data_IF_945010958465
#
_entry.id   IF_945010958465
#
_cell.length_a   1.000
_cell.length_b   1.000
_cell.length_c   1.000
_cell.angle_alpha   90.00
_cell.angle_beta   90.00
_cell.angle_gamma   90.00
#
_symmetry.space_group_name_H-M   'P 1'
#
loop_
_entity.id
_entity.type
_entity.pdbx_description
1 polymer ?
#
# COMPACT_ATOMS: atom_id res chain seq x y z
N UNK A 1 24.24 63.40 82.00
CA UNK A 1 25.45 62.23 81.95
C UNK A 1 24.73 61.66 80.32
N UNK A 2 25.36 61.81 79.76
CA UNK A 2 25.20 60.80 78.44
C UNK A 2 25.53 59.35 78.28
N UNK A 3 24.86 58.37 78.30
CA UNK A 3 25.45 57.23 78.10
C UNK A 3 24.57 56.51 76.44
N UNK A 4 25.43 56.73 75.52
CA UNK A 4 25.11 56.17 74.37
C UNK A 4 25.70 54.32 74.19
N UNK A 5 24.21 53.80 73.36
CA UNK A 5 24.44 52.53 73.02
C UNK A 5 24.84 52.52 71.75
N UNK A 6 25.58 51.68 71.47
CA UNK A 6 25.63 51.23 69.55
C UNK A 6 25.12 49.97 69.54
N UNK A 7 24.21 49.91 68.93
CA UNK A 7 23.98 48.55 68.34
C UNK A 7 24.46 47.99 67.18
N UNK A 8 25.41 47.04 67.41
CA UNK A 8 25.89 46.47 66.48
C UNK A 8 24.77 45.42 65.32
N UNK A 9 24.83 45.79 64.81
CA UNK A 9 23.93 45.35 63.48
C UNK A 9 25.17 44.18 62.44
N UNK A 10 24.46 42.88 63.01
CA UNK A 10 25.08 41.64 62.32
C UNK A 10 24.27 40.99 60.98
N UNK A 11 25.50 41.39 59.48
CA UNK A 11 25.03 40.62 58.78
C UNK A 11 24.93 39.67 58.46
N UNK A 12 23.63 38.76 58.07
CA UNK A 12 23.94 37.04 57.63
C UNK A 12 23.94 37.03 56.56
N UNK A 13 25.52 36.70 56.05
CA UNK A 13 25.42 36.59 54.73
C UNK A 13 25.15 34.92 54.01
N UNK A 14 23.49 34.95 53.52
CA UNK A 14 22.97 33.55 53.31
C UNK A 14 23.40 33.14 52.01
N UNK A 15 24.58 32.29 51.99
CA UNK A 15 25.12 31.23 51.16
C UNK A 15 23.82 30.84 50.38
N UNK A 16 23.36 30.87 49.08
CA UNK A 16 22.54 30.60 48.35
C UNK A 16 23.08 29.36 47.41
N UNK A 17 22.86 27.98 47.49
CA UNK A 17 23.43 27.05 46.64
C UNK A 17 22.31 26.82 45.80
N UNK A 18 22.94 27.23 44.55
CA UNK A 18 22.16 27.56 42.79
C UNK A 18 22.05 25.68 42.44
N UNK A 19 21.23 24.94 42.89
CA UNK A 19 21.05 24.13 42.45
C UNK A 19 21.05 24.03 40.62
N UNK A 20 22.50 23.62 39.67
CA UNK A 20 22.04 23.35 38.54
C UNK A 20 21.36 22.56 38.02
N UNK A 21 20.17 22.29 37.97
CA UNK A 21 19.70 20.88 36.99
C UNK A 21 20.52 20.38 35.53
N UNK A 22 21.00 19.64 36.05
CA UNK A 22 21.75 19.31 34.78
C UNK A 22 20.64 18.39 33.90
N UNK A 23 20.45 19.12 32.67
CA UNK A 23 19.24 18.42 31.82
C UNK A 23 20.27 17.19 30.80
N UNK A 24 19.36 16.09 31.25
CA UNK A 24 19.95 15.17 30.30
C UNK A 24 19.59 15.31 29.07
N UNK A 25 20.68 15.77 28.24
CA UNK A 25 20.37 15.95 26.68
C UNK A 25 20.29 14.41 26.29
N UNK A 26 18.64 13.86 25.91
CA UNK A 26 18.16 12.66 25.05
C UNK A 26 18.88 12.68 24.18
N UNK A 27 19.67 11.88 23.78
CA UNK A 27 20.74 11.33 22.76
C UNK A 27 19.40 11.08 22.20
N UNK A 28 19.26 11.60 20.52
CA UNK A 28 18.78 11.55 19.79
C UNK A 28 18.77 9.79 19.23
N UNK A 29 18.26 8.77 19.18
CA UNK A 29 18.52 7.60 18.36
C UNK A 29 19.22 7.62 17.20
N UNK A 30 20.61 6.96 16.65
CA UNK A 30 20.58 6.80 15.68
C UNK A 30 19.94 6.98 14.56
N UNK A 31 20.14 7.84 13.48
CA UNK A 31 19.30 7.62 12.55
C UNK A 31 19.40 6.48 11.54
N UNK A 32 18.40 5.37 11.56
CA UNK A 32 18.64 4.23 10.62
C UNK A 32 19.06 4.17 9.34
N UNK A 33 19.77 3.34 8.87
CA UNK A 33 20.04 3.42 7.53
C UNK A 33 18.78 3.44 6.52
N UNK A 34 18.86 4.19 5.32
CA UNK A 34 17.67 4.69 4.29
C UNK A 34 17.49 3.20 4.14
N UNK A 35 16.46 2.74 3.97
CA UNK A 35 15.98 1.52 3.70
C UNK A 35 16.30 1.26 2.50
N UNK A 36 16.45 0.03 1.92
CA UNK A 36 16.95 -0.22 -0.01
C UNK A 36 15.38 -0.99 0.02
N UNK A 37 14.57 -1.36 0.96
CA UNK A 37 13.73 -1.36 0.12
C UNK A 37 12.66 -0.36 -0.06
N UNK A 38 12.02 -0.21 -1.31
CA UNK A 38 10.74 0.91 -1.49
C UNK A 38 9.64 0.24 -1.57
N UNK A 39 8.50 0.99 -0.64
CA UNK A 39 7.20 1.19 -1.81
C UNK A 39 6.88 2.34 -2.70
N UNK A 40 6.58 1.57 -3.59
CA UNK A 40 5.53 2.98 -5.06
C UNK A 40 4.57 2.50 -5.30
N UNK A 41 3.66 3.35 -4.91
CA UNK A 41 1.95 3.76 -4.87
C UNK A 41 1.72 4.32 -6.49
N UNK A 42 1.45 3.16 -6.95
CA UNK A 42 1.02 3.26 -8.89
C UNK A 42 -0.23 3.56 -8.80
N UNK A 43 -1.17 3.17 -7.99
CA UNK A 43 -2.25 3.60 -8.23
C UNK A 43 -3.08 3.75 -6.99
N UNK A 44 -3.91 4.68 -6.92
CA UNK A 44 -4.99 5.02 -5.31
C UNK A 44 -5.94 4.87 -5.50
N UNK A 45 -6.55 5.12 -6.64
CA UNK A 45 -8.11 5.02 -6.88
C UNK A 45 -8.87 3.71 -6.30
N UNK A 46 -9.97 3.87 -6.83
CA UNK A 46 -11.08 3.19 -6.35
C UNK A 46 -11.99 2.70 -7.49
N UNK A 47 -12.79 1.74 -7.55
CA UNK A 47 -13.82 2.09 -8.94
C UNK A 47 -14.16 3.14 -9.43
N UNK A 48 -14.66 4.44 -9.20
CA UNK A 48 -14.64 5.45 -9.38
C UNK A 48 -13.75 6.17 -10.39
N UNK A 49 -13.97 6.15 -12.16
CA UNK A 49 -12.54 6.81 -12.84
C UNK A 49 -12.41 7.84 -12.36
N UNK A 50 -11.80 8.44 -11.42
CA UNK A 50 -11.09 9.83 -11.35
C UNK A 50 -9.79 9.97 -12.27
N UNK A 51 -9.75 11.14 -12.81
CA UNK A 51 -8.43 11.41 -14.24
C UNK A 51 -7.20 11.11 -13.23
N UNK A 52 -7.40 11.80 -11.94
CA UNK A 52 -5.91 12.07 -10.80
C UNK A 52 -5.60 10.73 -10.61
N UNK A 53 -6.25 9.58 -10.39
CA UNK A 53 -5.85 8.65 -9.33
C UNK A 53 -6.29 6.79 -10.94
N UNK A 54 -4.97 6.29 -10.98
CA UNK A 54 -5.05 5.00 -11.42
C UNK A 54 -5.77 3.74 -10.63
N UNK A 55 -6.27 2.76 -10.93
CA UNK A 55 -6.67 1.55 -9.77
C UNK A 55 -6.14 1.18 -9.18
N UNK A 56 -6.23 0.45 -8.06
CA UNK A 56 -5.34 0.08 -6.83
C UNK A 56 -3.57 -0.72 -7.32
N UNK A 57 -3.31 -0.41 -7.34
CA UNK A 57 -1.37 -0.92 -7.69
C UNK A 57 -0.67 -0.38 -6.70
N UNK A 58 0.36 -1.61 -6.28
CA UNK A 58 1.20 -0.90 -5.20
C UNK A 58 2.34 -1.98 -5.49
N UNK A 59 3.80 -1.33 -5.97
CA UNK A 59 5.31 -2.07 -6.34
C UNK A 59 5.77 -2.26 -4.71
N UNK A 60 6.62 -3.39 -4.91
CA UNK A 60 7.52 -3.35 -3.43
C UNK A 60 8.35 -3.98 -3.99
N UNK A 61 9.87 -2.74 -3.86
CA UNK A 61 11.18 -2.92 -4.97
C UNK A 61 12.13 -3.37 -3.70
N UNK A 62 12.62 -4.71 -3.96
CA UNK A 62 13.63 -5.02 -3.30
C UNK A 62 14.99 -4.94 -4.15
N UNK A 63 16.21 -4.56 -4.43
CA UNK A 63 17.03 -4.35 -5.33
C UNK A 63 16.55 -4.28 -6.69
N UNK A 64 17.22 -4.96 -7.78
CA UNK A 64 16.68 -4.78 -8.87
C UNK A 64 15.12 -5.08 -9.34
N UNK A 65 14.57 -5.54 -8.56
CA UNK A 65 12.91 -6.75 -8.41
C UNK A 65 12.01 -5.72 -8.15
N UNK A 66 11.11 -6.12 -8.77
CA UNK A 66 9.71 -4.83 -8.50
C UNK A 66 8.66 -6.45 -8.20
N UNK A 67 7.75 -6.27 -7.25
CA UNK A 67 6.76 -7.38 -6.54
C UNK A 67 5.67 -6.68 -7.02
N UNK A 68 4.47 -6.62 -7.99
CA UNK A 68 3.24 -6.03 -8.34
C UNK A 68 2.23 -6.38 -7.07
N UNK A 69 1.06 -5.82 -6.36
CA UNK A 69 0.10 -5.99 -5.89
C UNK A 69 -1.08 -5.07 -5.94
N UNK A 70 -1.47 -6.15 -6.89
CA UNK A 70 -3.03 -5.65 -7.93
C UNK A 70 -2.10 -5.42 -9.02
N UNK A 71 -3.48 -4.88 -9.88
CA UNK A 71 -3.32 -4.37 -11.18
C UNK A 71 -4.77 -3.51 -11.74
N UNK A 72 -4.70 -2.64 -11.09
CA UNK A 72 -6.11 -1.86 -11.16
C UNK A 72 -5.26 -1.27 -12.94
N UNK A 73 -6.68 -0.13 -13.24
CA UNK A 73 -6.25 0.77 -14.85
C UNK A 73 -5.01 1.60 -14.74
N UNK A 74 -4.35 1.02 -15.56
CA UNK A 74 -2.89 2.17 -15.42
C UNK A 74 -1.72 1.62 -15.15
N UNK A 75 -1.29 0.90 -14.13
CA UNK A 75 -0.55 0.49 -13.74
C UNK A 75 0.87 0.35 -14.38
N UNK A 76 0.68 -0.11 -15.75
CA UNK A 76 1.84 0.17 -16.42
C UNK A 76 2.06 0.91 -16.63
N UNK A 77 1.40 1.92 -17.15
CA UNK A 77 1.38 3.71 -16.99
C UNK A 77 2.20 4.37 -15.89
N UNK A 78 1.51 3.98 -15.05
CA UNK A 78 2.60 4.06 -13.64
C UNK A 78 3.75 3.64 -13.59
N UNK A 79 3.61 2.36 -13.91
CA UNK A 79 4.86 1.71 -13.16
C UNK A 79 6.14 2.14 -14.39
N UNK A 80 5.73 2.77 -15.90
CA UNK A 80 6.85 3.32 -16.56
C UNK A 80 7.14 4.76 -15.87
N UNK A 81 5.49 5.74 -15.47
CA UNK A 81 6.27 6.68 -14.80
C UNK A 81 7.03 6.63 -14.03
N UNK A 82 7.13 6.04 -13.14
CA UNK A 82 7.54 5.93 -11.72
C UNK A 82 9.09 5.59 -12.08
N UNK A 83 9.30 4.84 -13.14
CA UNK A 83 10.64 4.59 -13.22
C UNK A 83 11.71 5.36 -13.54
N UNK A 84 10.69 6.31 -14.51
CA UNK A 84 11.15 7.75 -15.11
C UNK A 84 11.97 8.54 -14.17
N UNK A 85 10.79 9.22 -13.36
CA UNK A 85 10.76 10.20 -12.41
C UNK A 85 11.50 10.09 -11.44
N UNK A 86 10.97 8.80 -10.83
CA UNK A 86 12.02 8.38 -9.41
C UNK A 86 13.30 7.72 -9.55
N UNK A 87 14.00 7.48 -11.01
CA UNK A 87 15.25 6.85 -11.41
C UNK A 87 15.10 5.08 -10.77
N UNK A 88 13.75 4.61 -10.96
CA UNK A 88 13.57 3.21 -10.62
C UNK A 88 13.77 1.87 -11.58
N UNK A 89 14.85 1.89 -12.12
CA UNK A 89 15.04 0.78 -13.32
C UNK A 89 14.19 -0.42 -12.46
N UNK A 90 13.71 -1.38 -12.17
CA UNK A 90 12.97 -2.42 -11.40
C UNK A 90 11.64 -2.14 -12.49
N UNK A 91 10.88 -0.52 -11.94
CA UNK A 91 9.92 -0.69 -12.61
C UNK A 91 9.50 -0.87 -14.03
N UNK A 92 10.62 -0.60 -15.11
CA UNK A 92 10.70 -0.80 -16.57
C UNK A 92 10.26 -1.90 -16.27
N UNK A 93 8.92 -1.35 -17.47
CA UNK A 93 7.60 -2.66 -17.84
C UNK A 93 8.12 -3.68 -18.12
N UNK A 94 9.04 -3.98 -19.05
CA UNK A 94 10.04 -5.41 -19.79
C UNK A 94 10.54 -6.42 -18.39
N UNK A 95 10.63 -5.29 -17.25
CA UNK A 95 11.32 -6.00 -16.18
C UNK A 95 9.62 -6.68 -15.34
N UNK A 96 8.75 -6.33 -15.59
CA UNK A 96 7.40 -6.37 -14.25
C UNK A 96 7.33 -7.88 -14.61
N UNK A 97 7.53 -8.94 -13.38
CA UNK A 97 7.63 -10.34 -13.94
C UNK A 97 6.32 -10.85 -12.71
N UNK A 98 6.40 -10.13 -11.64
CA UNK A 98 5.82 -10.85 -10.53
C UNK A 98 4.49 -10.00 -9.92
N UNK A 99 3.60 -10.79 -9.44
CA UNK A 99 2.12 -9.56 -9.22
C UNK A 99 1.42 -10.69 -8.36
N UNK A 100 0.75 -10.11 -7.53
CA UNK A 100 0.07 -10.08 -6.56
C UNK A 100 -1.50 -9.68 -6.78
N UNK A 101 -2.68 -10.29 -6.86
CA UNK A 101 -3.92 -9.88 -6.80
C UNK A 101 -4.60 -10.66 -5.31
N UNK A 102 -4.68 -9.05 -4.98
CA UNK A 102 -5.75 -9.26 -3.58
C UNK A 102 -6.76 -10.03 -3.48
N UNK A 103 -7.61 -9.57 -4.47
CA UNK A 103 -8.91 -10.01 -5.11
C UNK A 103 -9.33 -9.82 -6.54
N UNK A 104 -10.14 -10.21 -6.99
CA UNK A 104 -10.50 -10.34 -8.56
C UNK A 104 -11.80 -9.20 -8.55
N UNK A 105 -12.07 -8.12 -8.10
CA UNK A 105 -12.62 -7.15 -8.58
C UNK A 105 -12.64 -6.14 -9.66
N UNK A 106 -12.78 -5.55 -10.36
CA UNK A 106 -12.80 -5.02 -11.70
C UNK A 106 -11.46 -4.04 -11.67
N UNK A 107 -11.23 -2.76 -10.68
CA UNK A 107 -11.17 -2.15 -10.40
C UNK A 107 -9.06 -2.57 -10.20
N UNK A 108 -9.15 -3.83 -9.73
CA UNK A 108 -7.90 -4.30 -8.67
C UNK A 108 -7.62 -4.72 -10.54
N UNK A 109 -7.99 -5.17 -11.34
CA UNK A 109 -7.43 -6.31 -12.30
C UNK A 109 -7.60 -5.56 -13.68
N UNK A 110 -8.44 -4.84 -14.07
CA UNK A 110 -8.67 -4.44 -15.26
C UNK A 110 -7.52 -4.23 -16.21
N UNK A 111 -6.18 -4.12 -15.04
CA UNK A 111 -4.90 -3.72 -15.91
C UNK A 111 -4.54 -5.00 -16.33
N UNK A 112 -4.94 -6.03 -15.98
CA UNK A 112 -3.91 -7.02 -16.41
C UNK A 112 -3.69 -7.31 -17.50
N UNK A 113 -4.39 -7.09 -18.40
CA UNK A 113 -4.28 -7.61 -19.90
C UNK A 113 -3.19 -6.43 -20.23
N UNK A 114 -3.35 -5.35 -19.89
CA UNK A 114 -2.11 -3.92 -20.04
C UNK A 114 -0.97 -4.86 -19.69
N UNK A 115 -0.56 -5.32 -18.41
CA UNK A 115 0.36 -5.86 -17.67
C UNK A 115 0.86 -6.93 -18.55
N UNK A 116 -0.62 -8.07 -19.09
CA UNK A 116 0.25 -9.16 -19.75
C UNK A 116 0.89 -8.02 -21.19
N UNK A 117 0.47 -7.91 -22.46
CA UNK A 117 0.39 -7.93 -23.37
C UNK A 117 1.31 -6.32 -23.60
N UNK A 118 0.98 -5.19 -23.21
CA UNK A 118 1.99 -3.88 -23.15
C UNK A 118 3.25 -4.36 -22.43
N UNK A 119 3.49 -4.90 -21.61
CA UNK A 119 5.09 -5.61 -21.27
C UNK A 119 5.54 -6.65 -22.09
N UNK A 120 4.94 -7.38 -22.96
CA UNK A 120 5.11 -8.40 -23.57
C UNK A 120 5.57 -7.84 -25.18
N UNK A 121 5.30 -6.45 -25.72
CA UNK A 121 5.00 -6.20 -26.61
C UNK A 121 6.13 -5.16 -26.73
N UNK A 122 6.67 -4.63 -25.90
CA UNK A 122 7.81 -3.66 -25.15
C UNK A 122 9.06 -4.75 -24.95
N UNK A 123 8.66 -5.91 -25.10
CA UNK A 123 10.11 -6.89 -25.08
C UNK A 123 9.86 -7.80 -23.78
N UNK A 124 9.30 -7.70 -22.61
CA UNK A 124 9.39 -8.75 -21.67
C UNK A 124 9.25 -10.27 -22.43
N UNK A 125 10.70 -11.24 -21.83
CA UNK A 125 10.85 -12.43 -22.90
C UNK A 125 10.35 -13.68 -21.74
N UNK A 126 9.82 -13.43 -20.74
CA UNK A 126 9.26 -14.42 -19.70
C UNK A 126 7.98 -14.69 -19.41
N UNK A 127 7.75 -15.77 -19.08
CA UNK A 127 6.33 -15.41 -18.60
C UNK A 127 5.65 -14.28 -17.14
N UNK A 128 4.62 -13.59 -17.11
CA UNK A 128 4.46 -13.33 -15.80
C UNK A 128 4.07 -14.47 -14.62
N UNK A 129 4.48 -14.15 -13.52
CA UNK A 129 3.77 -14.80 -12.47
C UNK A 129 2.88 -14.24 -11.69
N UNK A 130 1.86 -15.10 -11.64
CA UNK A 130 0.85 -14.05 -11.01
C UNK A 130 0.35 -15.14 -9.76
N UNK A 131 -0.25 -14.59 -8.54
CA UNK A 131 -0.44 -15.36 -7.28
C UNK A 131 -1.71 -14.42 -7.04
N UNK A 132 -2.53 -15.34 -6.64
CA UNK A 132 -4.35 -14.83 -6.29
C UNK A 132 -5.13 -15.56 -6.05
N UNK A 133 -6.61 -15.44 -5.60
CA UNK A 133 -7.55 -16.21 -5.31
C UNK A 133 -7.94 -17.06 -6.17
N UNK A 134 -8.82 -17.81 -5.77
CA UNK A 134 -9.24 -18.81 -6.84
C UNK A 134 -10.07 -18.23 -7.56
N UNK A 135 -10.11 -18.64 -9.23
CA UNK A 135 -10.79 -17.92 -10.44
C UNK A 135 -9.80 -16.89 -10.97
N UNK A 136 -8.24 -16.85 -10.18
CA UNK A 136 -7.39 -16.36 -11.13
C UNK A 136 -7.30 -17.13 -12.34
N UNK A 137 -6.74 -18.55 -12.60
CA UNK A 137 -6.46 -18.93 -13.38
C UNK A 137 -7.31 -19.37 -14.64
N UNK A 138 -8.48 -18.96 -14.09
CA UNK A 138 -9.70 -18.92 -15.21
C UNK A 138 -9.75 -17.54 -15.85
N UNK A 139 -9.48 -16.64 -15.77
CA UNK A 139 -9.48 -15.44 -15.54
C UNK A 139 -8.30 -14.98 -16.50
N UNK A 140 -7.25 -15.58 -16.07
CA UNK A 140 -6.13 -15.96 -17.27
C UNK A 140 -6.45 -16.60 -17.86
N UNK A 141 -7.35 -17.50 -18.53
CA UNK A 141 -6.94 -18.76 -19.56
C UNK A 141 -8.07 -17.36 -20.48
N UNK A 142 -8.85 -17.01 -20.25
CA UNK A 142 -9.85 -16.62 -21.23
C UNK A 142 -9.43 -14.82 -21.43
N UNK A 143 -8.56 -14.51 -20.84
CA UNK A 143 -7.95 -13.18 -20.85
C UNK A 143 -6.69 -13.70 -22.24
N UNK A 144 -5.99 -14.65 -22.24
CA UNK A 144 -5.23 -15.03 -23.10
C UNK A 144 -6.12 -15.47 -24.50
N UNK A 145 -7.12 -16.54 -24.11
CA UNK A 145 -8.20 -16.63 -26.01
C UNK A 145 -8.79 -15.11 -26.11
N UNK A 146 -9.35 -14.55 -25.30
CA UNK A 146 -9.85 -13.05 -25.93
C UNK A 146 -8.44 -11.99 -26.86
N UNK A 147 -7.07 -12.40 -26.63
CA UNK A 147 -6.01 -11.91 -27.27
C UNK A 147 -5.45 -12.53 -28.35
N UNK A 148 -5.85 -13.87 -28.43
CA UNK A 148 -5.76 -15.04 -29.21
C UNK A 148 -5.31 -13.93 -30.49
N UNK A 149 -5.87 -13.47 -31.46
CA UNK A 149 -5.56 -12.78 -32.62
C UNK A 149 -4.14 -12.05 -32.58
N UNK A 150 -4.46 -11.35 -31.64
CA UNK A 150 -2.93 -10.46 -31.65
C UNK A 150 -1.77 -11.49 -30.90
N UNK A 151 -2.04 -12.40 -30.41
CA UNK A 151 -1.20 -13.54 -29.83
C UNK A 151 -0.67 -13.85 -30.98
N UNK A 152 -1.25 -14.27 -32.02
CA UNK A 152 -1.16 -14.92 -33.62
C UNK A 152 -0.81 -14.37 -34.73
N UNK A 153 -0.93 -13.32 -34.36
CA UNK A 153 -0.38 -12.47 -35.05
C UNK A 153 1.16 -11.64 -35.02
N UNK A 154 1.88 -11.66 -33.85
CA UNK A 154 2.75 -11.89 -33.51
C UNK A 154 3.78 -12.57 -32.98
N UNK A 155 3.19 -13.79 -33.10
CA UNK A 155 4.12 -15.45 -33.19
C UNK A 155 4.27 -15.95 -34.46
N UNK A 156 3.56 -15.55 -35.52
CA UNK A 156 3.73 -16.41 -36.47
C UNK A 156 3.89 -15.41 -37.39
N UNK A 157 3.91 -14.02 -37.60
CA UNK A 157 4.36 -13.24 -38.71
C UNK A 157 5.79 -13.64 -38.94
N UNK A 158 6.04 -14.15 -40.77
CA UNK A 158 7.71 -13.90 -40.85
C UNK A 158 8.26 -12.89 -40.18
N UNK A 159 9.33 -12.95 -40.03
CA UNK A 159 10.17 -12.04 -39.54
C UNK A 159 10.08 -11.53 -38.45
N UNK A 160 8.70 -11.67 -37.38
CA UNK A 160 9.15 -11.29 -36.50
C UNK A 160 9.60 -11.79 -34.99
N UNK A 161 10.24 -12.34 -35.42
CA UNK A 161 11.77 -12.91 -34.40
C UNK A 161 12.08 -11.97 -32.83
N UNK A 162 11.51 -10.95 -32.87
CA UNK A 162 11.76 -10.16 -32.07
C UNK A 162 11.02 -10.39 -31.02
N UNK A 163 9.84 -10.95 -31.17
CA UNK A 163 8.45 -11.30 -29.98
C UNK A 163 8.97 -12.78 -29.25
N UNK A 164 9.14 -12.32 -28.16
CA UNK A 164 9.44 -13.58 -27.45
C UNK A 164 8.06 -14.49 -27.26
N UNK A 165 7.99 -15.86 -27.49
CA UNK A 165 7.18 -16.32 -27.54
C UNK A 165 6.52 -16.97 -26.18
N UNK A 166 7.35 -16.63 -25.11
CA UNK A 166 7.36 -16.70 -23.75
C UNK A 166 6.68 -15.69 -23.10
N UNK A 167 6.86 -14.25 -23.49
CA UNK A 167 6.59 -12.81 -23.25
C UNK A 167 5.31 -12.83 -23.07
N UNK A 168 4.37 -13.52 -23.58
CA UNK A 168 2.75 -13.21 -23.42
C UNK A 168 2.25 -14.44 -22.41
N UNK A 169 2.70 -15.26 -22.15
CA UNK A 169 2.35 -16.40 -21.28
C UNK A 169 2.01 -16.00 -19.97
N UNK A 170 1.48 -16.45 -19.07
CA UNK A 170 0.93 -16.46 -17.60
C UNK A 170 1.04 -17.39 -16.72
N UNK A 171 1.99 -17.85 -15.80
CA UNK A 171 1.78 -18.72 -14.55
C UNK A 171 0.66 -18.11 -13.68
N UNK A 172 -0.42 -18.25 -13.69
CA UNK A 172 -1.48 -18.55 -13.06
C UNK A 172 -1.34 -19.51 -11.63
N UNK A 173 -1.04 -18.45 -10.43
CA UNK A 173 -1.13 -19.43 -8.79
C UNK A 173 -2.13 -18.64 -8.31
N UNK A 174 -2.97 -20.24 -8.10
CA UNK A 174 -4.31 -19.83 -6.93
C UNK A 174 -4.21 -20.29 -5.57
N UNK A 175 -4.02 -19.29 -4.69
CA UNK A 175 -3.06 -19.38 -3.39
C UNK A 175 -3.99 -19.88 -2.62
N UNK A 176 -3.81 -20.23 -1.06
CA UNK A 176 -4.17 -20.18 0.33
C UNK A 176 -3.67 -19.56 1.38
N UNK A 177 -4.08 -19.28 2.43
CA UNK A 177 -3.41 -18.26 3.15
C UNK A 177 -1.96 -19.27 3.94
N UNK A 178 -1.08 -18.15 3.94
CA UNK A 178 -0.12 -18.69 4.48
C UNK A 178 1.44 -17.98 3.07
N UNK A 179 2.66 -19.23 3.49
CA UNK A 179 3.95 -18.34 2.56
C UNK A 179 3.16 -18.91 0.90
N UNK A 180 3.24 -17.80 0.29
CA UNK A 180 2.71 -18.42 -0.65
C UNK A 180 4.13 -17.85 -1.92
N UNK A 181 4.79 -16.90 -1.64
CA UNK A 181 6.21 -16.66 -2.67
C UNK A 181 7.19 -16.50 -1.80
N UNK A 182 8.57 -16.85 -2.50
CA UNK A 182 9.80 -16.84 -1.66
C UNK A 182 10.82 -16.56 -3.03
N UNK A 183 11.88 -15.73 -2.75
CA UNK A 183 12.90 -15.74 -3.28
C UNK A 183 14.16 -15.53 -2.62
N UNK A 184 15.47 -14.74 -3.32
CA UNK A 184 16.37 -14.12 -2.64
C UNK A 184 16.03 -12.85 -1.63
N UNK A 185 15.08 -12.11 -2.40
CA UNK A 185 14.91 -10.66 -1.55
C UNK A 185 14.16 -10.86 -0.83
N UNK A 186 12.46 -11.84 -1.18
CA UNK A 186 11.33 -11.74 -0.04
C UNK A 186 11.06 -12.75 0.21
N UNK A 187 9.80 -13.12 1.57
CA UNK A 187 8.97 -14.10 1.48
C UNK A 187 7.50 -13.14 1.91
N UNK A 188 6.82 -13.46 1.05
CA UNK A 188 5.43 -13.18 1.08
C UNK A 188 4.45 -13.79 1.39
N UNK A 189 3.74 -13.79 2.81
CA UNK A 189 2.83 -14.24 3.23
C UNK A 189 1.35 -13.37 3.10
N UNK A 190 0.66 -14.34 2.35
CA UNK A 190 -1.14 -14.17 2.41
C UNK A 190 -1.79 -13.91 3.42
N UNK A 191 -2.60 -13.31 4.36
CA UNK A 191 -3.75 -13.54 5.18
C UNK A 191 -5.01 -13.50 4.87
N UNK A 192 -5.81 -14.14 5.33
CA UNK A 192 -7.40 -13.90 4.98
C UNK A 192 -7.97 -12.09 4.93
N UNK A 193 -8.84 -11.88 4.36
CA UNK A 193 -9.36 -10.83 4.60
C UNK A 193 -10.95 -10.61 4.49
N UNK A 194 -11.80 -9.79 5.26
CA UNK A 194 -13.27 -9.65 4.54
C UNK A 194 -13.83 -9.07 3.78
N UNK A 195 -14.19 -9.50 2.50
CA UNK A 195 -14.58 -8.96 0.84
C UNK A 195 -15.55 -9.40 0.75
N UNK A 196 -16.38 -9.13 -0.33
CA UNK A 196 -17.20 -9.75 -1.22
C UNK A 196 -17.09 -11.10 -2.01
N UNK A 197 -15.80 -10.94 -2.22
CA UNK A 197 -15.39 -12.19 -3.18
C UNK A 197 -13.73 -12.51 -1.93
N UNK A 198 -13.51 -13.81 -2.76
CA UNK A 198 -12.49 -14.45 -1.95
C UNK A 198 -11.19 -13.49 -2.25
N UNK A 199 -10.34 -13.27 -0.91
CA UNK A 199 -9.61 -12.16 -0.86
C UNK A 199 -8.60 -12.41 0.50
N UNK A 200 -7.41 -11.81 -0.20
CA UNK A 200 -6.17 -11.66 0.72
C UNK A 200 -5.61 -10.08 0.96
N UNK A 201 -4.91 -10.00 1.79
CA UNK A 201 -4.23 -9.21 2.45
C UNK A 201 -2.59 -9.77 2.38
N UNK A 202 -1.36 -9.07 2.08
CA UNK A 202 -0.01 -9.74 1.71
C UNK A 202 0.94 -9.19 2.86
N UNK A 203 1.88 -9.59 3.57
CA UNK A 203 2.78 -9.34 4.35
C UNK A 203 3.97 -10.22 3.73
N UNK A 204 4.88 -8.78 3.33
CA UNK A 204 6.52 -9.10 2.93
C UNK A 204 7.31 -8.39 3.50
N UNK A 205 7.96 -9.73 3.77
CA UNK A 205 9.27 -9.57 4.61
C UNK A 205 10.70 -9.44 3.90
N UNK A 206 11.53 -8.34 3.90
CA UNK A 206 12.20 -8.30 3.40
C UNK A 206 13.72 -8.13 4.16
N UNK A 207 15.08 -7.72 3.71
CA UNK A 207 16.20 -7.85 4.81
C UNK A 207 15.97 -6.66 5.74
N UNK A 208 15.28 -5.57 5.16
CA UNK A 208 15.41 -4.10 6.20
C UNK A 208 13.95 -3.56 6.14
N UNK A 209 12.52 -4.03 6.01
CA UNK A 209 11.54 -4.36 5.85
C UNK A 209 10.38 -5.15 6.28
N UNK A 210 9.39 -4.48 6.62
CA UNK A 210 8.10 -5.40 6.57
C UNK A 210 7.09 -4.28 6.10
N UNK A 211 6.54 -4.83 4.97
CA UNK A 211 5.31 -4.31 4.69
C UNK A 211 3.91 -4.97 4.65
N UNK A 212 3.03 -4.60 4.80
CA UNK A 212 1.60 -5.24 4.65
C UNK A 212 0.85 -4.49 4.32
N UNK A 213 0.00 -5.06 3.27
CA UNK A 213 -0.95 -4.35 2.01
C UNK A 213 -2.68 -4.87 2.28
N UNK A 214 -3.68 -4.86 3.14
CA UNK A 214 -4.64 -5.03 2.90
C UNK A 214 -5.21 -5.65 2.17
N UNK A 215 -5.26 -5.08 1.06
CA UNK A 215 -6.45 -4.90 -0.51
C UNK A 215 -7.83 -4.63 0.26
N UNK A 216 -8.76 -4.91 -0.17
CA UNK A 216 -10.26 -4.66 0.18
C UNK A 216 -10.90 -5.76 1.41
N UNK A 217 -10.85 -4.82 1.93
CA UNK A 217 -11.64 -5.71 3.66
C UNK A 217 -12.61 -4.19 4.78
N UNK A 218 -12.96 -5.44 5.22
CA UNK A 218 -13.50 -5.03 6.36
C UNK A 218 -12.32 -5.24 7.81
N UNK A 219 -12.56 -4.73 8.76
CA UNK A 219 -11.37 -4.78 9.61
C UNK A 219 -11.28 -5.86 10.13
N UNK A 220 -10.29 -6.99 9.96
CA UNK A 220 -10.07 -8.25 10.80
C UNK A 220 -8.97 -8.38 11.55
N UNK A 221 -8.99 -9.12 12.74
CA UNK A 221 -7.69 -9.43 13.37
C UNK A 221 -6.52 -9.87 12.50
N UNK A 222 -6.42 -10.60 11.69
CA UNK A 222 -5.68 -11.25 10.51
C UNK A 222 -5.06 -9.92 9.91
N UNK A 223 -5.09 -8.72 9.52
CA UNK A 223 -4.35 -7.74 9.65
C UNK A 223 -3.80 -7.03 10.77
N UNK A 224 -4.11 -7.04 11.83
CA UNK A 224 -3.43 -6.57 13.14
C UNK A 224 -2.53 -7.71 13.23
N UNK A 225 -2.36 -8.81 13.15
CA UNK A 225 -1.74 -10.20 13.53
C UNK A 225 -0.41 -9.70 12.53
N UNK A 226 -0.70 -9.73 11.37
CA UNK A 226 0.14 -9.73 10.43
C UNK A 226 1.33 -8.63 10.19
N UNK A 227 0.53 -7.26 10.54
CA UNK A 227 1.15 -6.26 11.16
C UNK A 227 2.05 -5.87 12.26
N UNK A 228 1.73 -6.76 13.53
CA UNK A 228 2.41 -6.47 15.09
C UNK A 228 3.33 -5.89 14.64
N UNK A 229 3.62 -4.26 14.44
CA UNK A 229 4.43 -3.27 14.64
C UNK A 229 5.76 -3.05 13.32
N UNK A 230 4.64 -3.71 12.18
CA UNK A 230 5.35 -3.58 10.83
C UNK A 230 5.75 -2.47 10.55
N UNK A 231 6.65 -2.07 9.49
CA UNK A 231 7.15 -0.68 9.16
C UNK A 231 6.26 -0.49 8.05
N UNK A 232 5.75 -0.88 7.29
CA UNK A 232 4.56 0.12 6.27
C UNK A 232 3.42 -0.79 6.32
N UNK A 233 2.19 0.04 6.73
CA UNK A 233 1.00 -0.68 6.64
C UNK A 233 0.27 0.35 5.63
N UNK A 234 -0.52 -0.59 4.57
CA UNK A 234 -1.39 -0.28 3.31
C UNK A 234 -2.39 -0.11 3.53
N UNK A 235 -3.40 0.58 3.98
CA UNK A 235 -5.13 -0.23 4.20
C UNK A 235 -5.90 1.14 3.51
N UNK A 236 -6.66 0.32 2.96
CA UNK A 236 -8.20 0.89 2.31
C UNK A 236 -8.67 2.03 3.46
N UNK A 237 -9.67 2.88 2.68
CA UNK A 237 -10.48 4.13 3.95
C UNK A 237 -11.08 4.62 3.46
N UNK A 238 -12.41 4.71 3.99
CA UNK A 238 -13.75 5.65 3.81
C UNK A 238 -14.11 6.62 4.88
N UNK A 239 -14.36 7.56 4.65
CA UNK A 239 -14.87 8.55 5.30
C UNK A 239 -16.84 8.35 5.94
N UNK A 240 -16.91 8.49 7.05
CA UNK A 240 -18.63 8.59 7.52
C UNK A 240 -19.09 9.28 6.42
N UNK A 241 -18.67 10.21 6.13
CA UNK A 241 -19.38 11.62 5.44
C UNK A 241 -19.50 11.46 4.08
N UNK A 242 -18.34 10.67 3.62
CA UNK A 242 -18.12 10.51 2.16
C UNK A 242 -19.94 9.21 1.96
N UNK A 243 -19.52 8.16 2.94
CA UNK A 243 -20.93 7.38 3.10
C UNK A 243 -22.11 7.57 2.96
N UNK A 244 -22.53 9.00 4.49
CA UNK A 244 -23.82 9.32 4.23
C UNK A 244 -24.04 9.75 2.97
N UNK A 245 -23.02 10.48 2.05
CA UNK A 245 -23.48 11.89 1.36
C UNK A 245 -23.70 10.37 -0.42
N UNK A 246 -23.58 9.86 0.01
CA UNK A 246 -23.32 8.94 -1.30
C UNK A 246 -24.48 8.57 -1.63
N UNK A 247 -25.07 8.42 -3.17
CA UNK A 247 -26.37 8.09 -3.45
C UNK A 247 -26.35 6.62 -3.89
N UNK A 248 -28.08 6.09 -3.50
CA UNK A 248 -27.28 4.96 -4.15
C UNK A 248 -27.60 4.21 -5.86
N UNK A 249 -26.73 3.82 -6.19
CA UNK A 249 -26.80 3.43 -7.81
C UNK A 249 -27.71 2.56 -8.56
N UNK A 250 -28.57 2.94 -9.73
CA UNK A 250 -28.89 2.35 -10.42
C UNK A 250 -30.32 2.10 -9.92
N UNK A 251 -30.73 3.27 -9.12
CA UNK A 251 -32.38 2.40 -8.41
C UNK A 251 -32.16 1.62 -7.58
N UNK A 252 -31.00 1.06 -6.79
CA UNK A 252 -30.81 -0.04 -5.59
C UNK A 252 -31.83 0.86 -4.70
N UNK A 253 -32.63 -0.13 -3.51
CA UNK A 253 -32.93 0.41 -2.85
C UNK A 253 -32.25 0.90 -1.84
N UNK A 254 -32.67 1.99 -0.84
CA UNK A 254 -31.96 2.47 0.01
C UNK A 254 -31.39 2.28 1.33
N UNK A 255 -29.72 2.38 1.20
CA UNK A 255 -29.14 1.81 2.00
C UNK A 255 -27.95 0.49 1.88
N UNK A 256 -28.82 0.40 0.85
CA UNK A 256 -27.73 -0.68 -0.29
C UNK A 256 -26.24 -0.63 -0.16
N UNK A 257 -25.83 0.03 -0.65
CA UNK A 257 -24.43 0.66 -0.77
C UNK A 257 -23.83 1.13 0.43
N UNK A 258 -24.86 1.46 1.54
CA UNK A 258 -24.04 1.35 2.96
C UNK A 258 -23.70 -0.18 3.77
N UNK A 259 -24.89 -0.66 3.95
CA UNK A 259 -24.77 -1.99 3.97
C UNK A 259 -23.78 -2.85 3.30
N UNK A 260 -23.46 -2.58 2.18
CA UNK A 260 -22.23 -3.56 1.30
C UNK A 260 -20.80 -2.41 2.31
N UNK A 261 -20.41 -1.26 2.14
CA UNK A 261 -19.55 -0.77 2.57
C UNK A 261 -19.36 -1.26 4.40
N UNK A 262 -20.41 -1.17 4.72
CA UNK A 262 -20.38 -1.49 6.25
C UNK A 262 -19.58 -3.04 6.67
N UNK A 263 -20.15 -4.11 5.91
CA UNK A 263 -19.89 -5.51 5.83
C UNK A 263 -18.67 -5.35 4.99
N UNK A 264 -17.59 -4.81 4.08
CA UNK A 264 -16.67 -5.08 3.68
C UNK A 264 -15.62 -4.21 3.30
N UNK A 265 -15.98 -3.45 3.73
CA UNK A 265 -15.11 -1.57 3.59
C UNK A 265 -14.76 -1.31 5.51
N UNK A 266 -13.38 -0.78 5.46
CA UNK A 266 -12.98 -0.14 6.45
C UNK A 266 -13.11 1.12 6.74
N UNK A 267 -13.93 2.03 7.54
CA UNK A 267 -13.89 3.42 7.79
C UNK A 267 -12.63 3.84 8.94
N UNK A 268 -12.39 5.39 8.56
CA UNK A 268 -11.50 5.98 9.49
C UNK A 268 -11.50 5.77 10.63
N UNK A 269 -12.25 5.65 10.87
CA UNK A 269 -12.49 5.40 12.90
C UNK A 269 -11.91 4.30 13.00
N UNK A 270 -12.75 3.07 11.68
CA UNK A 270 -11.92 1.59 12.59
C UNK A 270 -10.64 0.98 12.00
N UNK A 271 -10.14 2.02 10.86
CA UNK A 271 -8.88 1.83 10.88
C UNK A 271 -7.78 2.51 11.92
N UNK A 272 -8.29 3.79 12.57
CA UNK A 272 -7.58 4.39 13.34
C UNK A 272 -7.50 3.46 14.80
N UNK A 273 -8.42 2.57 15.16
CA UNK A 273 -8.82 1.90 16.43
C UNK A 273 -7.47 0.52 16.08
N UNK A 274 -7.55 -0.30 14.43
CA UNK A 274 -6.86 -1.25 14.36
C UNK A 274 -5.52 -0.63 13.67
N UNK A 275 -4.85 0.35 13.54
CA UNK A 275 -3.35 0.86 13.55
C UNK A 275 -2.70 1.05 14.94
N UNK A 276 -3.72 1.51 15.92
CA UNK A 276 -3.63 1.82 17.39
C UNK A 276 -3.14 -0.02 17.81
N UNK A 277 -3.68 -0.87 17.31
CA UNK A 277 -2.97 -2.49 17.79
C UNK A 277 -2.42 -2.64 17.17
N UNK A 278 -2.38 -3.04 15.82
CA UNK A 278 -1.40 -3.42 14.52
C UNK A 278 0.23 -2.63 14.78
N UNK A 279 -0.21 -0.93 15.40
CA UNK A 279 1.40 -0.34 15.59
C UNK A 279 1.99 -0.28 14.44
N UNK A 280 1.96 -0.20 13.51
CA UNK A 280 2.70 0.15 11.94
C UNK A 280 3.57 1.38 12.66
N UNK A 281 4.88 1.20 11.87
CA UNK A 281 5.69 3.05 11.97
C UNK A 281 4.92 3.68 11.18
N UNK A 282 4.33 3.31 9.60
CA UNK A 282 4.01 4.23 8.72
C UNK A 282 2.49 3.63 8.29
N UNK A 283 1.64 4.47 8.32
CA UNK A 283 0.08 4.05 7.99
C UNK A 283 -0.01 4.70 6.62
N UNK A 284 0.46 3.73 5.37
CA UNK A 284 -0.53 4.76 4.11
C UNK A 284 -1.84 4.22 4.01
N UNK A 285 -2.64 5.55 3.79
CA UNK A 285 -4.11 5.18 3.42
C UNK A 285 -4.30 5.19 1.94
N UNK A 286 -4.46 4.11 0.52
CA UNK A 286 -4.80 4.05 -0.29
C UNK A 286 -6.31 3.51 -0.78
N UNK A 287 -6.59 3.34 -1.70
CA UNK A 287 -8.32 2.79 -2.12
C UNK A 287 -8.96 3.91 -1.31
N UNK A 288 -9.15 5.27 -0.82
CA UNK A 288 -9.58 6.01 -0.12
C UNK A 288 -10.54 6.69 -1.02
N UNK A 289 -12.07 6.83 0.03
CA UNK A 289 -13.36 7.47 -0.25
C UNK A 289 -13.16 8.27 0.75
N UNK A 290 -13.75 9.67 -0.05
CA UNK A 290 -14.01 11.00 0.69
C UNK A 290 -14.56 12.07 0.13
N UNK A 291 -15.01 12.98 1.14
CA UNK A 291 -15.54 14.23 0.14
C UNK A 291 -14.17 15.03 -0.45
N UNK A 292 -13.59 15.14 0.10
CA UNK A 292 -12.19 15.90 -0.02
C UNK A 292 -10.78 15.25 -0.07
N UNK A 293 -9.46 15.92 -0.27
CA UNK A 293 -8.61 15.35 0.93
C UNK A 293 -8.18 15.62 1.72
N UNK A 294 -8.74 17.06 2.16
CA UNK A 294 -9.04 17.65 3.70
C UNK A 294 -9.42 17.09 4.64
N UNK A 295 -10.88 16.84 4.02
CA UNK A 295 -11.76 16.27 5.27
C UNK A 295 -11.39 14.81 5.55
N UNK A 296 -10.63 13.71 4.34
CA UNK A 296 -10.01 12.55 5.30
C UNK A 296 -8.74 12.66 5.98
N UNK A 297 -7.89 13.61 5.50
CA UNK A 297 -6.79 14.32 6.40
C UNK A 297 -7.18 14.80 7.98
N UNK A 298 -8.29 15.64 7.86
CA UNK A 298 -8.59 15.82 9.19
C UNK A 298 -9.46 15.24 10.14
N UNK A 299 -10.24 14.34 9.40
CA UNK A 299 -10.59 13.22 10.32
C UNK A 299 -10.05 11.83 10.92
N UNK A 300 -8.73 11.55 10.06
CA UNK A 300 -7.67 10.50 10.48
C UNK A 300 -7.27 11.49 11.33
N UNK A 301 -6.71 12.88 11.53
CA UNK A 301 -5.66 13.32 12.48
C UNK A 301 -6.98 13.03 13.92
N UNK A 302 -8.17 13.58 13.70
CA UNK A 302 -8.97 13.33 15.07
C UNK A 302 -8.96 12.58 15.84
N UNK A 303 -8.38 10.63 15.13
CA UNK A 303 -8.26 9.67 15.78
C UNK A 303 -7.42 9.06 15.87
N UNK A 304 -6.37 9.56 15.19
CA UNK A 304 -5.21 8.78 15.25
C UNK A 304 -3.81 9.46 15.40
N UNK A 305 -3.45 9.47 16.10
CA UNK A 305 -1.66 10.03 17.08
C UNK A 305 -0.90 9.44 16.45
N UNK A 306 -0.65 8.24 15.58
CA UNK A 306 0.44 7.68 15.14
C UNK A 306 0.67 8.19 13.68
N UNK A 307 2.13 7.77 12.94
CA UNK A 307 2.10 8.10 11.50
C UNK A 307 1.91 7.70 10.42
N UNK A 308 0.66 8.63 10.06
CA UNK A 308 0.23 8.40 8.66
C UNK A 308 0.27 9.08 7.83
N UNK A 309 0.08 8.68 6.58
CA UNK A 309 0.13 9.52 5.65
C UNK A 309 -1.18 8.72 4.53
N UNK A 310 -1.69 10.10 3.77
CA UNK A 310 -2.53 9.89 2.55
C UNK A 310 -2.18 9.58 1.23
N UNK A 311 -2.35 8.01 0.72
CA UNK A 311 -1.13 7.58 -0.37
C UNK A 311 -1.66 8.33 -1.70
N UNK A 312 -0.87 8.91 -2.67
CA UNK A 312 -1.18 9.72 -4.13
C UNK A 312 -0.06 8.76 -4.81
N UNK A 313 -0.40 8.74 -5.93
CA UNK A 313 0.03 8.30 -7.22
C UNK A 313 1.39 8.50 -7.27
N UNK A 314 2.45 7.68 -7.64
CA UNK A 314 3.51 7.56 -7.44
C UNK A 314 4.51 7.93 -6.48
N UNK A 315 3.84 8.03 -5.02
CA UNK A 315 4.78 8.31 -3.55
C UNK A 315 5.50 7.18 -3.87
N UNK A 316 6.47 7.36 -3.40
CA UNK A 316 7.45 6.49 -2.99
C UNK A 316 7.94 6.64 -1.30
N UNK A 317 7.73 5.19 -0.57
CA UNK A 317 8.42 5.34 0.89
C UNK A 317 9.36 4.71 1.14
#
# INVERSE_FOLDING_TARGET
>A
MNRRHWLVTGMVVGCGFASVAARAVQERPPARPVSQTKVVMLGTGTPAPTPDRSGPATAIIVNDTAYLVDFGPGVVRRASAAAREHNIPALQITRLRVAFATHLHSDHTVGYPDLIFSTWTMGRRVPLEVYGPKGLAAMTTYLLQAYQADIDARTNAEGNQRFFADGYKVNAHEITVGVVYKDANVTVTAFPTVHALPSFGYRFDTADRSIVISGDTNPTQSTIDACRGCDVLIHEAHTAAWLAERPEAGGAPAGTFRRFSEQYHTTTTQLAELARQAKPRLLVLYHYNSLSPQELQADMMAQYAGHFVIGRDLDVF
#
